data_IF_892979870382
#
_entry.id   IF_892979870382
#
_cell.length_a   1.000
_cell.length_b   1.000
_cell.length_c   1.000
_cell.angle_alpha   90.00
_cell.angle_beta   90.00
_cell.angle_gamma   90.00
#
_symmetry.space_group_name_H-M   'P 1'
#
loop_
_entity.id
_entity.type
_entity.pdbx_description
1 polymer ?
#
# COMPACT_ATOMS: atom_id res chain seq x y z
N UNK A 1 -9.98 15.12 -11.87
CA UNK A 1 -9.88 13.77 -12.45
C UNK A 1 -9.28 12.86 -11.55
N UNK A 2 -7.87 13.32 -11.38
CA UNK A 2 -6.58 12.78 -10.67
C UNK A 2 -7.02 13.03 -9.16
N UNK A 3 -7.72 13.82 -8.58
CA UNK A 3 -8.69 13.65 -7.31
C UNK A 3 -8.89 12.60 -6.83
N UNK A 4 -10.45 12.03 -7.85
CA UNK A 4 -11.18 11.51 -7.88
C UNK A 4 -10.92 10.00 -7.65
N UNK A 5 -9.80 9.85 -8.03
CA UNK A 5 -9.04 8.49 -8.57
C UNK A 5 -7.94 8.09 -7.11
N UNK A 6 -7.32 9.14 -6.54
CA UNK A 6 -6.25 8.53 -5.78
C UNK A 6 -6.73 8.60 -4.07
N UNK A 7 -7.46 8.68 -3.85
CA UNK A 7 -8.31 9.30 -2.83
C UNK A 7 -8.63 8.03 -1.91
N UNK A 8 -9.63 7.54 -2.97
CA UNK A 8 -10.30 6.21 -2.53
C UNK A 8 -9.55 4.82 -3.06
N UNK A 9 -8.18 5.09 -3.72
CA UNK A 9 -7.39 4.12 -4.11
C UNK A 9 -6.30 3.68 -2.95
N UNK A 10 -5.88 4.92 -2.57
CA UNK A 10 -4.65 4.87 -1.10
C UNK A 10 -5.54 4.13 0.02
N UNK A 11 -6.97 4.38 0.63
CA UNK A 11 -7.43 3.72 1.81
C UNK A 11 -7.49 2.45 1.35
N UNK A 12 -7.86 2.39 0.59
CA UNK A 12 -8.67 0.56 -0.35
C UNK A 12 -7.22 -0.20 -0.26
N UNK A 13 -6.08 0.71 -0.60
CA UNK A 13 -4.96 -0.81 -0.55
C UNK A 13 -4.15 -0.53 0.88
N UNK A 14 -3.85 0.35 1.23
CA UNK A 14 -3.52 0.38 3.17
C UNK A 14 -4.48 -0.26 3.94
N UNK A 15 -5.88 -0.15 3.57
CA UNK A 15 -6.68 -0.99 4.25
C UNK A 15 -6.38 -2.58 4.20
N UNK A 16 -6.55 -2.93 2.89
CA UNK A 16 -6.78 -4.31 2.39
C UNK A 16 -4.86 -4.88 3.16
N UNK A 17 -4.29 -4.13 3.00
CA UNK A 17 -2.52 -5.00 3.54
C UNK A 17 -2.47 -4.70 5.30
N UNK A 18 -3.45 -3.72 6.07
CA UNK A 18 -3.76 -3.89 7.72
C UNK A 18 -5.03 -4.72 8.02
N UNK A 19 -5.62 -4.91 7.35
CA UNK A 19 -6.92 -5.77 7.95
C UNK A 19 -6.65 -7.50 7.77
N UNK A 20 -5.45 -8.03 7.19
CA UNK A 20 -4.60 -9.04 7.32
C UNK A 20 -3.96 -9.31 8.97
N UNK A 21 -3.54 -8.55 9.30
CA UNK A 21 -3.18 -8.45 10.95
C UNK A 21 -4.00 -8.90 11.69
N UNK A 22 -5.57 -9.00 11.30
CA UNK A 22 -6.52 -9.28 12.13
C UNK A 22 -7.08 -8.02 13.43
N UNK A 23 -8.00 -8.11 13.60
CA UNK A 23 -8.64 -6.61 14.37
C UNK A 23 -8.96 -7.12 15.78
N UNK A 24 -8.92 -6.57 17.05
CA UNK A 24 -8.23 -5.49 16.67
C UNK A 24 -6.27 -5.11 16.91
N UNK A 25 -5.89 -6.51 17.34
CA UNK A 25 -4.33 -6.66 17.76
C UNK A 25 -3.68 -5.96 16.71
N UNK A 26 -4.37 -6.17 15.04
CA UNK A 26 -3.33 -5.52 14.44
C UNK A 26 -2.74 -4.40 14.42
N UNK A 27 -3.56 -3.63 15.19
CA UNK A 27 -3.62 -1.91 14.93
C UNK A 27 -3.21 -1.44 16.46
N UNK A 28 -3.21 -2.04 17.63
CA UNK A 28 -2.86 -1.68 18.80
C UNK A 28 -1.92 -0.91 18.82
N UNK A 29 -1.63 -0.04 19.54
CA UNK A 29 0.21 0.51 20.23
C UNK A 29 0.92 1.05 19.42
N UNK A 30 1.90 1.03 19.71
CA UNK A 30 3.04 1.49 18.87
C UNK A 30 3.44 0.15 17.45
N UNK A 31 3.05 -0.88 17.39
CA UNK A 31 3.47 -1.91 16.52
C UNK A 31 1.89 -1.81 15.47
N UNK A 32 0.72 -1.08 15.20
CA UNK A 32 0.06 -0.98 14.58
C UNK A 32 0.08 0.25 13.99
N UNK A 33 1.03 1.76 14.74
CA UNK A 33 1.52 2.57 14.19
C UNK A 33 2.70 2.43 13.23
N UNK A 34 3.04 1.28 13.35
CA UNK A 34 4.68 0.89 13.02
C UNK A 34 4.18 0.19 11.49
N UNK A 35 2.86 -0.61 11.69
CA UNK A 35 2.29 -1.30 10.37
C UNK A 35 1.87 -0.68 9.49
N UNK A 36 0.75 0.51 10.23
CA UNK A 36 0.24 1.48 9.26
C UNK A 36 1.55 2.03 8.36
N UNK A 37 2.51 3.00 9.29
CA UNK A 37 3.72 3.40 7.92
C UNK A 37 4.17 2.49 7.28
N UNK A 38 4.24 1.62 7.30
CA UNK A 38 5.17 0.56 6.46
C UNK A 38 3.98 0.30 5.26
N UNK A 39 2.88 0.47 5.67
CA UNK A 39 1.91 0.00 4.33
C UNK A 39 1.73 0.86 3.98
N UNK A 40 1.57 2.55 4.30
CA UNK A 40 2.07 3.72 3.68
C UNK A 40 2.92 3.67 2.68
N UNK A 41 4.56 3.65 3.09
CA UNK A 41 5.65 3.62 2.59
C UNK A 41 5.60 2.86 0.88
N UNK A 42 4.88 1.13 1.09
CA UNK A 42 4.44 0.32 0.21
C UNK A 42 3.16 1.09 -0.94
N UNK A 43 2.30 1.49 -0.44
CA UNK A 43 1.27 2.71 -0.74
C UNK A 43 1.73 4.21 -2.36
N UNK A 44 2.69 4.48 -1.35
CA UNK A 44 3.85 5.94 -2.19
C UNK A 44 4.39 5.18 -2.96
N UNK A 45 5.12 4.24 -2.93
CA UNK A 45 6.30 3.73 -4.02
C UNK A 45 5.38 3.05 -5.61
N UNK A 46 4.00 2.43 -4.82
CA UNK A 46 3.30 1.98 -5.99
C UNK A 46 2.43 3.45 -6.89
N UNK A 47 2.28 4.11 -6.01
CA UNK A 47 1.46 5.63 -6.45
C UNK A 47 2.82 5.96 -7.25
N UNK A 48 3.68 6.03 -7.46
CA UNK A 48 4.88 6.41 -8.06
C UNK A 48 4.77 5.93 -9.51
N UNK A 49 4.22 4.74 -9.68
CA UNK A 49 3.70 4.27 -11.04
C UNK A 49 2.49 4.59 -11.99
N UNK A 50 2.00 5.33 -10.93
CA UNK A 50 0.81 5.74 -11.40
C UNK A 50 1.08 6.78 -12.47
N UNK A 51 1.20 6.92 -13.83
CA UNK A 51 0.73 8.18 -15.16
C UNK A 51 -1.16 8.84 -15.34
N UNK A 52 -0.77 9.54 -16.08
CA UNK A 52 -2.12 10.19 -17.02
C UNK A 52 -2.54 8.61 -17.83
N UNK A 53 -3.65 8.22 -17.48
CA UNK A 53 -4.36 7.42 -18.39
C UNK A 53 -4.97 7.62 -19.28
N UNK A 54 -4.50 9.03 -20.16
CA UNK A 54 -4.93 9.22 -21.67
C UNK A 54 -3.71 8.80 -22.01
N UNK A 55 -2.12 8.77 -21.15
CA UNK A 55 -0.98 8.47 -22.10
C UNK A 55 -0.66 7.40 -21.97
N UNK A 56 -0.57 6.95 -20.74
CA UNK A 56 0.20 5.24 -20.08
C UNK A 56 -1.01 4.66 -19.32
N UNK A 57 -1.19 3.46 -19.80
CA UNK A 57 -1.84 2.37 -18.81
C UNK A 57 -1.74 2.18 -17.63
N UNK A 58 -2.36 2.44 -17.12
CA UNK A 58 -2.51 2.58 -15.64
C UNK A 58 -3.57 1.17 -14.74
N UNK A 59 -4.11 0.78 -15.69
CA UNK A 59 -5.34 -0.38 -15.60
C UNK A 59 -4.40 -1.51 -14.76
N UNK A 60 -3.25 -2.06 -14.82
CA UNK A 60 -2.39 -2.88 -14.23
C UNK A 60 -2.06 -2.35 -12.86
N UNK A 61 -2.17 -1.31 -12.31
CA UNK A 61 -1.26 -0.84 -11.30
C UNK A 61 -2.42 -0.82 -10.64
N UNK A 62 -3.56 -0.30 -11.07
CA UNK A 62 -5.16 0.07 -10.04
C UNK A 62 -5.64 -1.03 -9.75
N UNK A 63 -5.32 -2.25 -10.88
CA UNK A 63 -6.32 -3.49 -10.18
C UNK A 63 -5.01 -4.30 -9.20
N UNK A 64 -3.69 -3.64 -9.78
CA UNK A 64 -2.79 -4.47 -8.11
C UNK A 64 -3.32 -3.50 -6.78
N UNK A 65 -3.33 -2.38 -6.71
CA UNK A 65 -3.87 -1.39 -5.93
C UNK A 65 -5.09 -1.81 -5.04
N UNK A 66 -6.02 -2.32 -5.66
CA UNK A 66 -7.34 -2.74 -5.45
C UNK A 66 -7.27 -4.32 -5.07
N UNK A 67 -6.25 -5.17 -4.82
CA UNK A 67 -6.20 -6.48 -5.05
C UNK A 67 -5.82 -7.06 -3.44
N UNK A 68 -7.11 -7.92 -3.14
CA UNK A 68 -6.23 -8.41 -1.85
C UNK A 68 -5.22 -9.03 -1.40
N UNK A 69 -5.09 -10.10 -2.96
CA UNK A 69 -3.96 -10.82 -2.82
C UNK A 69 -2.81 -10.76 -3.43
N UNK A 70 -2.45 -9.25 -3.66
CA UNK A 70 -1.70 -8.39 -4.05
C UNK A 70 -1.18 -7.69 -2.79
N UNK A 71 -2.01 -7.17 -2.42
CA UNK A 71 -1.92 -6.81 -0.57
C UNK A 71 -1.06 -7.38 0.35
N UNK A 72 -1.46 -8.89 0.29
CA UNK A 72 -0.67 -9.97 1.22
C UNK A 72 0.74 -9.94 0.65
N UNK A 73 0.87 -10.17 -0.60
CA UNK A 73 2.06 -10.06 -0.99
C UNK A 73 3.05 -8.85 -0.35
N UNK A 74 2.61 -7.59 -0.12
CA UNK A 74 3.08 -6.81 0.29
C UNK A 74 2.89 -6.73 1.65
N UNK A 75 1.70 -7.28 2.44
CA UNK A 75 2.58 -7.94 3.67
C UNK A 75 3.82 -8.40 4.30
N UNK A 76 3.85 -9.39 3.69
CA UNK A 76 4.96 -10.14 3.66
C UNK A 76 6.15 -9.69 3.74
N UNK A 77 6.25 -8.34 3.30
CA UNK A 77 7.54 -7.57 3.53
C UNK A 77 8.09 -6.86 4.37
N UNK A 78 7.05 -6.64 5.11
CA UNK A 78 6.61 -5.36 6.22
C UNK A 78 7.51 -6.65 7.46
N UNK A 79 7.99 -5.89 8.20
CA UNK A 79 8.42 -6.73 9.35
C UNK A 79 8.33 -5.28 10.96
N UNK A 80 7.68 -6.06 11.58
CA UNK A 80 7.61 -5.87 12.78
C UNK A 80 8.40 -5.09 13.78
N UNK A 81 9.48 -5.51 13.54
CA UNK A 81 10.87 -4.96 14.28
C UNK A 81 12.05 -3.94 13.24
N UNK A 82 11.49 -4.06 11.99
CA UNK A 82 12.35 -2.84 11.58
C UNK A 82 11.61 -2.22 9.98
N UNK A 83 12.62 -1.25 9.79
CA UNK A 83 12.35 -0.42 8.40
C UNK A 83 13.20 -0.23 7.61
N UNK A 84 12.84 -0.36 5.80
CA UNK A 84 13.79 -0.21 5.28
C UNK A 84 14.10 0.66 4.30
N UNK A 85 15.32 0.91 3.88
CA UNK A 85 15.63 2.02 2.89
C UNK A 85 14.50 2.49 1.53
N UNK A 86 14.32 3.28 1.09
CA UNK A 86 12.96 3.41 0.09
C UNK A 86 13.11 2.42 -1.29
N UNK A 87 13.88 1.49 -1.45
CA UNK A 87 14.63 1.01 -2.64
C UNK A 87 13.29 -0.70 -2.31
N UNK A 88 13.01 -0.43 -1.46
CA UNK A 88 12.57 -2.06 -0.89
C UNK A 88 11.34 -2.00 -0.72
N UNK A 89 10.75 -0.54 -1.36
CA UNK A 89 8.84 -0.64 -1.07
C UNK A 89 8.66 -0.53 -2.72
N UNK A 90 9.95 -0.95 -3.76
CA UNK A 90 9.43 -0.76 -5.10
C UNK A 90 9.16 0.51 -6.04
N UNK A 91 9.32 1.31 -5.29
CA UNK A 91 9.78 3.09 -6.05
C UNK A 91 10.44 2.86 -6.94
N UNK A 92 9.80 2.51 -8.58
CA UNK A 92 11.06 2.91 -9.84
C UNK A 92 11.26 3.68 -10.15
#
# INVERSE_FOLDING_TARGET
YYHFILIPLLNKQVLNILTQYGLPAGFSGSLGIHRLIESLKHYFAIRMNLGDPEFVNVNEVVSDMMSPKFAADLKKTIYDNMTFDPKHYGGR
#
